data_IF_382607738045
#
_entry.id   IF_382607738045
#
_cell.length_a   1.000
_cell.length_b   1.000
_cell.length_c   1.000
_cell.angle_alpha   90.00
_cell.angle_beta   90.00
_cell.angle_gamma   90.00
#
_symmetry.space_group_name_H-M   'P 1'
#
loop_
_entity.id
_entity.type
_entity.pdbx_description
1 polymer ?
#
# COMPACT_ATOMS: atom_id res chain seq x y z
N UNK A 1 -27.50 -48.04 -17.72
CA UNK A 1 -27.34 -47.99 -15.91
C UNK A 1 -26.71 -46.59 -15.74
N UNK A 2 -27.30 -45.44 -14.33
CA UNK A 2 -27.34 -44.70 -14.08
C UNK A 2 -25.48 -44.44 -13.83
N UNK A 3 -25.37 -42.92 -13.82
CA UNK A 3 -25.88 -42.05 -12.96
C UNK A 3 -25.03 -40.68 -13.26
N UNK A 4 -26.23 -39.48 -12.90
CA UNK A 4 -25.65 -38.24 -13.42
C UNK A 4 -24.93 -37.64 -12.21
N UNK A 5 -24.05 -37.19 -11.63
CA UNK A 5 -23.39 -36.50 -10.32
C UNK A 5 -24.19 -35.23 -10.61
N UNK A 6 -25.01 -34.54 -9.38
CA UNK A 6 -25.39 -33.57 -9.54
C UNK A 6 -24.56 -33.08 -8.22
N UNK A 7 -23.99 -31.85 -8.68
CA UNK A 7 -23.26 -31.23 -7.21
C UNK A 7 -23.98 -29.26 -7.27
N UNK A 8 -24.89 -29.80 -6.83
CA UNK A 8 -25.61 -28.76 -5.77
C UNK A 8 -24.90 -28.01 -5.06
N UNK A 9 -23.91 -26.96 -5.62
CA UNK A 9 -23.10 -26.08 -4.21
C UNK A 9 -24.21 -24.94 -3.93
N UNK A 10 -24.14 -25.17 -2.96
CA UNK A 10 -24.94 -23.94 -2.26
C UNK A 10 -23.46 -22.48 -2.23
N UNK A 11 -23.99 -21.75 -2.71
CA UNK A 11 -22.84 -20.59 -2.59
C UNK A 11 -23.93 -19.81 -1.72
N UNK A 12 -23.07 -19.53 -0.95
CA UNK A 12 -23.77 -18.65 0.51
C UNK A 12 -23.46 -17.36 0.28
N UNK A 13 -24.43 -16.77 0.11
CA UNK A 13 -24.18 -15.07 0.43
C UNK A 13 -23.58 -14.37 1.42
N UNK A 14 -22.43 -14.10 0.95
CA UNK A 14 -21.78 -13.28 2.45
C UNK A 14 -20.63 -12.22 1.78
N UNK A 15 -21.37 -10.85 1.89
CA UNK A 15 -20.12 -9.89 1.88
C UNK A 15 -20.72 -8.45 1.24
N UNK A 16 -21.43 -7.78 2.26
CA UNK A 16 -22.12 -6.67 1.70
C UNK A 16 -21.03 -5.93 1.22
N UNK A 17 -21.09 -5.14 0.02
CA UNK A 17 -19.93 -4.43 -0.48
C UNK A 17 -20.18 -3.19 0.42
N UNK A 18 -19.73 -2.46 1.48
CA UNK A 18 -19.29 -1.26 1.63
C UNK A 18 -19.42 -0.07 0.62
N UNK A 19 -20.16 0.43 -0.17
CA UNK A 19 -20.14 1.20 -0.93
C UNK A 19 -19.09 2.17 -0.66
N UNK A 20 -18.45 2.45 -1.39
CA UNK A 20 -17.08 3.99 -1.14
C UNK A 20 -18.15 4.99 -1.57
N UNK A 21 -18.48 5.23 -0.41
CA UNK A 21 -19.54 6.52 -0.51
C UNK A 21 -18.04 7.77 -1.10
N UNK A 22 -17.81 8.28 -1.68
CA UNK A 22 -17.17 9.33 -2.22
C UNK A 22 -17.68 10.49 -1.81
N UNK A 23 -18.10 10.98 -1.15
CA UNK A 23 -18.34 12.56 -0.41
C UNK A 23 -17.42 13.01 -1.10
N UNK A 24 -17.18 13.41 -2.05
CA UNK A 24 -16.49 14.12 -2.43
C UNK A 24 -16.30 15.97 -2.33
N UNK A 25 -15.78 16.28 -1.00
CA UNK A 25 -16.18 17.69 -0.91
C UNK A 25 -15.25 18.58 -2.37
N UNK A 26 -15.66 19.28 -2.81
CA UNK A 26 -14.90 19.98 -4.30
C UNK A 26 -14.22 21.06 -3.38
N UNK A 27 -12.87 20.51 -2.97
CA UNK A 27 -12.35 21.43 -2.77
C UNK A 27 -10.69 21.29 -3.71
N UNK A 28 -11.69 22.46 -4.81
CA UNK A 28 -10.68 22.36 -5.71
C UNK A 28 -9.77 23.43 -5.42
N UNK A 29 -8.22 23.21 -5.64
CA UNK A 29 -7.40 24.36 -5.77
C UNK A 29 -7.20 25.11 -4.46
N UNK A 30 -6.99 24.75 -3.29
CA UNK A 30 -6.31 24.68 -2.11
C UNK A 30 -5.19 25.10 -2.69
N UNK A 31 -4.47 25.96 -1.72
CA UNK A 31 -2.58 26.32 -1.86
C UNK A 31 -2.06 25.56 -1.09
N UNK A 32 -1.06 24.41 -1.35
CA UNK A 32 -0.37 23.71 -0.93
C UNK A 32 0.45 24.08 0.68
N UNK A 33 -0.13 24.03 1.40
CA UNK A 33 0.33 24.51 3.16
C UNK A 33 1.63 23.59 3.34
N UNK A 34 2.62 24.54 3.95
CA UNK A 34 3.72 24.09 4.92
C UNK A 34 4.13 22.28 4.65
N UNK A 35 2.53 22.69 6.46
CA UNK A 35 2.22 20.64 7.27
C UNK A 35 2.13 20.07 6.21
N UNK A 36 1.29 19.98 4.89
CA UNK A 36 0.76 19.33 4.25
C UNK A 36 2.27 18.68 3.37
N UNK A 37 2.84 19.68 2.90
CA UNK A 37 3.99 19.26 2.08
C UNK A 37 4.79 18.66 3.39
N UNK A 38 5.52 18.83 3.91
CA UNK A 38 6.08 18.27 5.63
C UNK A 38 5.27 17.06 5.47
N UNK A 39 4.58 16.60 6.28
CA UNK A 39 3.71 15.23 6.32
C UNK A 39 3.73 14.71 4.77
N UNK A 40 3.82 14.70 3.71
CA UNK A 40 4.09 14.50 2.13
C UNK A 40 5.76 14.11 2.27
N UNK A 41 6.35 14.92 2.40
CA UNK A 41 7.97 14.32 2.77
C UNK A 41 8.49 12.92 3.60
N UNK A 42 7.42 13.24 4.72
CA UNK A 42 7.37 12.26 5.96
C UNK A 42 7.05 10.85 5.29
N UNK A 43 6.12 10.53 4.07
CA UNK A 43 5.31 9.77 3.97
C UNK A 43 6.16 8.87 2.75
N UNK A 44 6.19 9.90 1.91
CA UNK A 44 7.15 8.98 0.78
C UNK A 44 8.95 9.57 0.93
N UNK A 45 9.11 10.09 1.81
CA UNK A 45 10.86 9.25 2.44
C UNK A 45 11.72 10.60 1.49
N UNK A 46 11.15 11.54 1.12
CA UNK A 46 11.47 12.55 -0.22
C UNK A 46 11.99 14.13 -0.12
N UNK A 47 12.07 14.48 -0.16
CA UNK A 47 12.76 16.07 0.01
C UNK A 47 12.33 17.16 -0.75
N UNK A 48 10.95 18.09 -0.57
CA UNK A 48 10.29 18.44 -1.31
C UNK A 48 10.37 20.24 -0.70
N UNK A 49 11.97 20.60 0.14
CA UNK A 49 12.16 21.47 0.32
C UNK A 49 12.71 22.98 -0.50
N UNK A 50 12.65 22.13 -2.17
CA UNK A 50 12.48 23.46 -2.97
C UNK A 50 11.22 23.66 -3.57
N UNK A 51 11.20 25.27 -3.99
CA UNK A 51 10.07 25.93 -4.50
C UNK A 51 9.55 25.88 -5.71
N UNK A 52 10.45 24.85 -6.47
CA UNK A 52 10.49 24.35 -7.55
C UNK A 52 9.86 23.01 -7.84
N UNK A 53 9.95 21.98 -6.66
CA UNK A 53 9.56 21.03 -6.01
C UNK A 53 7.52 21.25 -6.02
N UNK A 54 7.82 22.23 -5.30
CA UNK A 54 6.14 22.44 -4.67
C UNK A 54 5.39 22.82 -6.42
N UNK A 55 5.90 23.57 -7.08
CA UNK A 55 5.02 24.53 -8.02
C UNK A 55 5.20 23.40 -9.09
N UNK A 56 5.99 22.80 -9.32
CA UNK A 56 5.45 20.75 -9.85
C UNK A 56 4.09 20.12 -9.62
N UNK A 57 4.33 19.94 -8.23
CA UNK A 57 3.30 19.08 -7.51
C UNK A 57 1.66 19.93 -7.15
N UNK A 58 1.71 21.44 -7.33
CA UNK A 58 0.65 22.17 -7.54
C UNK A 58 0.00 22.07 -9.13
N UNK A 59 0.94 22.24 -10.02
CA UNK A 59 1.01 21.50 -11.57
C UNK A 59 0.05 20.11 -11.75
N UNK A 60 1.08 19.58 -11.14
CA UNK A 60 0.15 17.92 -10.97
C UNK A 60 -0.73 17.81 -10.42
N UNK A 61 -1.73 17.85 -9.55
CA UNK A 61 -2.28 18.08 -8.76
C UNK A 61 -3.52 18.79 -9.70
N UNK A 62 -3.17 20.31 -10.40
CA UNK A 62 -3.97 21.15 -11.26
C UNK A 62 -4.73 20.14 -12.56
N UNK A 63 -3.55 19.03 -12.95
CA UNK A 63 -3.57 18.66 -14.22
C UNK A 63 -4.99 16.95 -13.70
N UNK A 64 -4.35 16.63 -12.65
CA UNK A 64 -5.42 15.17 -12.32
C UNK A 64 -6.49 16.03 -11.70
N UNK A 65 -7.22 17.35 -11.26
CA UNK A 65 -8.38 17.57 -11.32
C UNK A 65 -9.29 17.97 -12.27
N UNK A 66 -8.47 17.73 -13.47
CA UNK A 66 -9.68 17.87 -14.69
C UNK A 66 -10.47 16.32 -14.56
N UNK A 67 -9.72 15.32 -14.13
CA UNK A 67 -10.41 14.18 -13.91
C UNK A 67 -11.82 14.22 -13.33
N UNK A 68 -11.71 15.09 -12.51
CA UNK A 68 -13.54 15.30 -11.62
C UNK A 68 -14.53 15.70 -12.63
N UNK A 69 -14.05 16.35 -13.88
CA UNK A 69 -15.00 16.77 -14.26
C UNK A 69 -16.00 15.41 -14.98
N UNK A 70 -15.34 14.05 -15.07
CA UNK A 70 -15.65 13.26 -16.07
C UNK A 70 -16.66 11.76 -15.22
N UNK A 71 -17.95 11.58 -15.66
CA UNK A 71 -18.81 11.30 -15.32
C UNK A 71 -18.26 9.96 -14.41
N UNK A 72 -18.48 9.09 -13.22
CA UNK A 72 -18.13 8.11 -12.64
C UNK A 72 -19.14 7.73 -11.74
N UNK A 73 -20.41 8.18 -12.12
CA UNK A 73 -21.58 8.15 -11.10
C UNK A 73 -22.11 6.39 -11.98
N UNK A 74 -21.91 5.06 -10.63
CA UNK A 74 -22.12 4.11 -10.93
C UNK A 74 -20.98 3.42 -11.92
N UNK A 75 -20.22 3.44 -12.21
CA UNK A 75 -18.62 3.03 -12.38
C UNK A 75 -18.20 2.08 -11.19
N UNK A 76 -18.24 0.79 -11.18
CA UNK A 76 -17.22 0.09 -10.69
C UNK A 76 -15.73 0.61 -10.89
N UNK A 77 -15.29 0.74 -9.80
CA UNK A 77 -13.80 1.06 -10.16
C UNK A 77 -12.77 -0.20 -10.71
N UNK A 78 -12.24 0.38 -11.56
CA UNK A 78 -11.53 -1.21 -12.21
C UNK A 78 -10.28 -1.82 -10.92
N UNK A 79 -9.77 -2.57 -10.69
CA UNK A 79 -9.00 -3.44 -9.79
C UNK A 79 -7.91 -3.94 -11.02
N UNK A 80 -8.41 -4.67 -11.80
CA UNK A 80 -7.14 -5.25 -13.06
C UNK A 80 -7.39 -5.39 -14.06
N UNK A 81 -7.11 -5.45 -15.63
CA UNK A 81 -7.67 -5.24 -16.84
C UNK A 81 -7.87 -6.68 -17.13
N UNK A 82 -7.89 -7.63 -15.90
CA UNK A 82 -7.81 -9.32 -16.11
C UNK A 82 -9.10 -8.97 -15.31
N UNK A 83 -10.01 -9.03 -14.90
CA UNK A 83 -11.33 -9.74 -13.92
C UNK A 83 -11.58 -10.82 -14.49
N UNK A 84 -11.82 -11.26 -15.65
CA UNK A 84 -11.89 -12.61 -16.09
C UNK A 84 -11.75 -13.59 -15.77
N UNK A 85 -9.86 -13.54 -15.24
CA UNK A 85 -9.12 -14.50 -15.05
C UNK A 85 -9.29 -14.64 -13.16
N UNK A 86 -9.21 -16.13 -12.77
CA UNK A 86 -8.80 -16.55 -11.65
C UNK A 86 -7.31 -15.47 -11.09
N UNK A 87 -7.04 -15.82 -10.12
CA UNK A 87 -5.68 -15.37 -9.27
C UNK A 87 -4.84 -16.95 -9.32
N UNK A 88 -3.76 -16.46 -10.19
CA UNK A 88 -2.93 -17.79 -9.99
C UNK A 88 -2.06 -17.98 -8.87
N UNK A 89 -1.93 -19.26 -8.46
CA UNK A 89 -1.59 -19.71 -7.02
C UNK A 89 -0.18 -20.18 -7.45
N UNK A 90 0.56 -19.88 -6.95
CA UNK A 90 1.78 -20.90 -7.11
C UNK A 90 1.95 -22.03 -5.97
N UNK A 91 2.45 -22.98 -6.52
CA UNK A 91 2.30 -24.27 -5.41
C UNK A 91 3.29 -24.19 -4.58
N UNK A 92 2.89 -24.80 -3.82
CA UNK A 92 3.89 -24.49 -2.33
C UNK A 92 5.11 -26.20 -2.42
N UNK A 93 6.21 -25.29 -2.97
CA UNK A 93 7.31 -26.14 -3.39
C UNK A 93 8.55 -24.88 -3.03
N UNK A 94 9.61 -25.70 -2.21
CA UNK A 94 10.80 -24.62 -2.03
C UNK A 94 11.63 -25.20 -3.21
N UNK A 95 12.15 -23.52 -3.83
CA UNK A 95 12.77 -23.70 -5.02
C UNK A 95 14.20 -23.04 -4.65
N UNK A 96 14.51 -22.37 -3.36
CA UNK A 96 15.53 -21.67 -3.65
C UNK A 96 16.34 -22.05 -2.24
N UNK A 97 17.26 -21.93 -2.05
CA UNK A 97 17.95 -21.87 -0.47
C UNK A 97 19.43 -21.16 -0.63
N UNK A 98 19.96 -21.39 0.57
CA UNK A 98 21.11 -20.67 0.72
C UNK A 98 21.66 -19.41 -0.09
N UNK A 99 21.23 -18.79 -0.60
CA UNK A 99 21.36 -17.12 -1.58
C UNK A 99 21.97 -16.26 -0.12
N UNK A 100 22.16 -16.31 0.88
CA UNK A 100 22.48 -15.49 1.44
C UNK A 100 23.76 -14.20 0.75
N UNK A 101 24.83 -15.19 0.12
CA UNK A 101 25.99 -14.07 -0.38
C UNK A 101 25.38 -13.27 -1.69
N UNK A 102 24.38 -13.83 -2.27
CA UNK A 102 23.97 -13.24 -3.97
C UNK A 102 23.02 -12.06 -3.03
N UNK A 103 22.26 -12.22 -2.11
CA UNK A 103 21.29 -11.04 -1.73
C UNK A 103 21.87 -10.47 -0.67
N UNK A 104 23.45 -10.32 -0.24
CA UNK A 104 24.24 -9.56 0.50
C UNK A 104 24.54 -8.62 -0.45
N UNK A 105 25.12 -8.81 -1.64
CA UNK A 105 25.84 -8.38 -2.22
C UNK A 105 25.97 -7.12 -2.54
N UNK A 106 24.39 -6.42 -2.78
CA UNK A 106 24.27 -5.25 -3.28
C UNK A 106 24.48 -3.89 -1.79
N UNK A 107 24.60 -4.90 -0.43
CA UNK A 107 24.44 -4.16 0.88
C UNK A 107 25.54 -3.20 0.80
N UNK A 108 25.12 -1.99 1.55
CA UNK A 108 26.24 -0.83 1.73
C UNK A 108 27.16 -1.47 2.73
N UNK A 109 26.77 -2.20 4.41
CA UNK A 109 26.78 -2.35 5.14
C UNK A 109 26.20 -3.86 5.73
N UNK A 110 27.44 -4.92 5.48
CA UNK A 110 27.13 -6.19 6.21
C UNK A 110 27.59 -6.75 7.56
N UNK A 111 27.38 -7.48 8.31
CA UNK A 111 27.89 -7.31 9.73
C UNK A 111 27.56 -8.89 10.15
N UNK A 112 27.74 -10.35 10.06
CA UNK A 112 27.70 -11.33 10.14
C UNK A 112 26.71 -11.85 9.63
N UNK A 113 26.14 -11.62 8.01
CA UNK A 113 25.32 -12.15 7.72
C UNK A 113 23.68 -10.94 7.47
N UNK A 114 23.94 -10.28 8.22
CA UNK A 114 22.81 -9.21 8.67
C UNK A 114 22.71 -8.11 7.60
N UNK A 115 21.68 -7.30 7.16
CA UNK A 115 21.37 -6.11 6.61
C UNK A 115 22.05 -4.79 7.85
N UNK A 116 22.66 -4.07 7.67
CA UNK A 116 22.55 -3.01 8.79
C UNK A 116 22.07 -1.45 8.32
N UNK A 117 21.34 -1.30 9.11
CA UNK A 117 20.52 -0.23 9.23
C UNK A 117 21.08 0.57 10.21
N UNK A 118 21.04 2.14 9.69
CA UNK A 118 20.67 2.97 11.27
C UNK A 118 19.75 2.77 12.11
N UNK A 119 19.75 3.05 13.82
CA UNK A 119 18.75 2.90 14.46
C UNK A 119 17.22 3.86 13.73
N UNK A 120 16.16 3.59 13.60
CA UNK A 120 14.85 4.30 13.03
C UNK A 120 14.52 5.43 13.99
N UNK A 121 14.33 6.06 13.06
CA UNK A 121 13.74 7.73 13.65
C UNK A 121 12.36 7.40 13.96
N UNK A 122 11.82 6.45 14.61
CA UNK A 122 10.29 6.24 15.94
C UNK A 122 10.59 6.35 16.93
N UNK A 123 10.43 6.78 17.38
CA UNK A 123 10.50 7.00 19.03
C UNK A 123 9.70 5.65 19.73
N UNK A 124 10.69 5.16 20.44
CA UNK A 124 10.64 3.77 20.94
C UNK A 124 10.05 4.25 22.22
N UNK A 125 9.16 3.41 23.16
CA UNK A 125 8.82 3.65 24.25
C UNK A 125 10.07 3.64 25.21
N UNK A 126 10.06 4.06 26.38
CA UNK A 126 11.89 3.90 26.98
C UNK A 126 11.37 2.24 27.59
N UNK A 127 12.37 1.68 27.68
CA UNK A 127 12.56 0.52 28.49
C UNK A 127 11.83 0.16 29.71
N UNK A 128 11.78 1.30 30.61
CA UNK A 128 11.01 2.25 32.09
C UNK A 128 9.92 2.48 32.08
N UNK A 129 9.05 2.06 30.91
CA UNK A 129 7.49 2.14 30.81
C UNK A 129 7.36 0.37 30.27
N UNK A 130 7.77 -0.22 30.28
CA UNK A 130 7.47 -1.62 29.91
C UNK A 130 7.12 -2.43 31.10
N UNK A 131 5.62 -2.47 31.28
CA UNK A 131 4.81 -2.73 32.37
C UNK A 131 5.58 -4.55 32.47
N UNK A 132 5.77 -4.99 33.65
CA UNK A 132 6.52 -6.65 33.24
C UNK A 132 5.35 -7.80 33.14
N UNK A 133 5.85 -8.40 31.90
CA UNK A 133 5.00 -9.56 31.56
C UNK A 133 4.76 -10.30 33.28
N UNK A 134 3.14 -10.52 33.45
CA UNK A 134 2.91 -11.51 34.40
C UNK A 134 3.65 -12.87 33.82
N UNK A 135 4.69 -13.77 34.62
CA UNK A 135 4.80 -14.76 34.84
C UNK A 135 3.73 -15.73 35.54
N UNK A 136 3.10 -16.76 34.44
CA UNK A 136 2.19 -17.55 34.94
C UNK A 136 3.21 -18.89 35.10
#
# INVERSE_FOLDING_TARGET
MWARAVWLGLRASLGGRRGFTCKADVQGSGRITADVIEHLERLALVDFGSREAVARLEKAIAFADRLHAVPTDGVEPMESVLEDRCLYLRSDNVVEGNCAEELLQNSHRVVEEYFVAPPGNISLPKLDEQEPFPHS
#
